data_IF_936826556780
#
_entry.id   IF_936826556780
#
_cell.length_a   1.000
_cell.length_b   1.000
_cell.length_c   1.000
_cell.angle_alpha   90.00
_cell.angle_beta   90.00
_cell.angle_gamma   90.00
#
_symmetry.space_group_name_H-M   'P 1'
#
loop_
_entity.id
_entity.type
_entity.pdbx_description
1 polymer ?
#
# COMPACT_ATOMS: atom_id res chain seq x y z
N UNK A 1 -28.17 11.51 -8.65
CA UNK A 1 -27.96 10.12 -9.19
C UNK A 1 -27.64 9.56 -8.01
N UNK A 2 -28.03 8.30 -7.39
CA UNK A 2 -28.02 7.23 -6.63
C UNK A 2 -26.89 6.30 -7.31
N UNK A 3 -25.58 6.69 -6.41
CA UNK A 3 -24.60 6.09 -6.05
C UNK A 3 -25.01 4.87 -5.61
N UNK A 4 -25.18 3.43 -6.24
CA UNK A 4 -25.06 2.23 -6.08
C UNK A 4 -24.16 2.32 -4.84
N UNK A 5 -24.84 1.90 -3.64
CA UNK A 5 -23.84 1.46 -2.92
C UNK A 5 -23.37 -0.07 -2.53
N UNK A 6 -21.95 -0.39 -2.71
CA UNK A 6 -21.24 -1.68 -2.55
C UNK A 6 -21.19 -2.50 -1.45
N UNK A 7 -22.53 -3.24 -1.79
CA UNK A 7 -22.41 -3.90 -0.27
C UNK A 7 -22.02 -5.58 -0.54
N UNK A 8 -21.40 -6.02 -1.65
CA UNK A 8 -20.88 -7.18 -1.58
C UNK A 8 -19.71 -7.32 -2.51
N UNK A 9 -18.47 -8.46 -2.22
CA UNK A 9 -17.78 -8.52 -2.82
C UNK A 9 -17.02 -9.31 -2.71
N UNK A 10 -16.15 -9.77 -4.25
CA UNK A 10 -15.81 -11.12 -4.65
C UNK A 10 -14.60 -11.91 -4.66
N UNK A 11 -13.98 -12.71 -4.03
CA UNK A 11 -12.94 -13.04 -4.36
C UNK A 11 -12.97 -14.47 -5.28
N UNK A 12 -11.75 -14.96 -5.91
CA UNK A 12 -11.94 -16.06 -7.03
C UNK A 12 -10.50 -16.69 -6.12
N UNK A 13 -11.10 -18.21 -5.95
CA UNK A 13 -9.78 -19.29 -5.44
C UNK A 13 -9.97 -20.47 -6.17
N UNK A 14 -8.94 -20.80 -6.88
CA UNK A 14 -9.00 -22.28 -7.24
C UNK A 14 -9.62 -23.31 -6.64
N UNK A 15 -9.74 -24.68 -6.93
CA UNK A 15 -10.41 -25.57 -6.01
C UNK A 15 -8.98 -26.54 -5.60
N UNK A 16 -8.43 -25.77 -4.58
CA UNK A 16 -7.13 -26.49 -3.94
C UNK A 16 -7.05 -26.42 -2.42
N UNK A 17 -6.19 -27.41 -2.15
CA UNK A 17 -5.95 -27.40 -0.48
C UNK A 17 -6.18 -26.29 0.40
N UNK A 18 -5.01 -25.17 -0.28
CA UNK A 18 -4.89 -23.75 0.07
C UNK A 18 -6.47 -23.16 0.48
N UNK A 19 -7.47 -23.09 -0.82
CA UNK A 19 -8.88 -22.82 -0.54
C UNK A 19 -9.64 -23.33 0.06
N UNK A 20 -9.50 -25.23 0.03
CA UNK A 20 -10.26 -25.87 1.42
C UNK A 20 -9.75 -25.26 3.15
N UNK A 21 -8.46 -25.18 3.13
CA UNK A 21 -8.02 -24.44 4.88
C UNK A 21 -8.83 -23.28 4.83
N UNK A 22 -8.96 -22.18 3.97
CA UNK A 22 -9.56 -20.79 4.18
C UNK A 22 -11.17 -21.21 4.75
N UNK A 23 -11.79 -22.50 4.40
CA UNK A 23 -13.20 -22.66 4.21
C UNK A 23 -12.97 -23.18 6.00
N UNK A 24 -11.79 -24.19 6.49
CA UNK A 24 -12.13 -25.29 7.19
C UNK A 24 -11.75 -24.23 8.65
N UNK A 25 -10.25 -23.21 8.39
CA UNK A 25 -9.80 -22.65 9.81
C UNK A 25 -10.33 -21.29 9.54
N UNK A 26 -11.03 -20.78 8.90
CA UNK A 26 -11.79 -19.31 8.72
C UNK A 26 -10.89 -17.97 8.78
N UNK A 27 -9.46 -18.49 7.50
CA UNK A 27 -8.42 -17.93 7.48
C UNK A 27 -8.57 -17.23 6.05
N UNK A 28 -8.31 -16.22 5.61
CA UNK A 28 -7.83 -15.58 4.31
C UNK A 28 -6.18 -15.58 3.48
N UNK A 29 -5.89 -16.65 2.89
CA UNK A 29 -4.56 -16.29 1.65
C UNK A 29 -4.36 -14.93 1.41
N UNK A 30 -3.90 -13.89 1.98
CA UNK A 30 -3.38 -13.01 1.61
C UNK A 30 -1.88 -12.76 0.60
N UNK A 31 -1.77 -12.43 -0.51
CA UNK A 31 -0.78 -11.95 -1.42
C UNK A 31 0.47 -11.10 -0.33
N UNK A 32 1.46 -11.92 -0.22
CA UNK A 32 2.61 -10.71 0.18
C UNK A 32 3.11 -9.45 -0.89
N UNK A 33 2.74 -7.86 -0.51
CA UNK A 33 3.27 -7.20 -1.57
C UNK A 33 4.90 -7.74 -2.20
N UNK A 34 5.77 -8.60 -1.34
CA UNK A 34 6.61 -8.65 -1.90
C UNK A 34 6.58 -9.98 -3.52
N UNK A 35 4.79 -10.65 -3.56
CA UNK A 35 4.69 -11.25 -5.00
C UNK A 35 3.79 -10.34 -5.42
N UNK A 36 3.00 -9.02 -5.12
CA UNK A 36 2.50 -8.03 -6.50
C UNK A 36 3.29 -8.51 -7.80
N UNK A 37 3.10 -8.56 -8.48
CA UNK A 37 3.66 -8.83 -9.98
C UNK A 37 5.01 -8.00 -10.45
N UNK A 38 4.64 -6.50 -10.13
CA UNK A 38 5.41 -5.26 -10.46
C UNK A 38 5.74 -4.85 -9.66
N UNK A 39 7.17 -4.27 -9.80
CA UNK A 39 7.69 -2.85 -8.78
C UNK A 39 6.96 -1.74 -8.88
N UNK A 40 5.87 -1.22 -9.76
CA UNK A 40 5.05 -0.49 -10.32
C UNK A 40 3.90 -0.65 -9.45
N UNK A 41 3.35 -2.03 -9.00
CA UNK A 41 2.21 -1.91 -7.72
C UNK A 41 2.50 -2.15 -6.67
N UNK A 42 3.60 -2.04 -6.23
CA UNK A 42 4.76 -1.43 -4.94
C UNK A 42 5.01 0.08 -5.34
N UNK A 43 5.17 0.40 -6.39
CA UNK A 43 5.32 1.39 -6.70
C UNK A 43 4.95 2.88 -5.40
N UNK A 44 5.71 3.38 -4.55
CA UNK A 44 5.06 4.22 -4.00
C UNK A 44 5.62 5.09 -5.23
N UNK A 45 4.76 5.64 -5.89
CA UNK A 45 5.35 7.00 -6.64
C UNK A 45 5.11 8.31 -5.57
N UNK A 46 4.42 7.64 -4.52
CA UNK A 46 4.05 8.85 -3.84
C UNK A 46 5.57 9.35 -2.54
N UNK A 47 6.65 9.34 -3.13
CA UNK A 47 6.96 10.07 -2.71
C UNK A 47 7.32 11.53 -2.93
N UNK A 48 6.67 11.44 -4.34
CA UNK A 48 6.04 12.51 -5.05
C UNK A 48 5.74 13.95 -4.14
N UNK A 49 5.61 13.37 -2.68
CA UNK A 49 4.61 14.76 -1.57
C UNK A 49 5.38 14.99 -0.50
N UNK A 50 6.50 13.61 -0.21
CA UNK A 50 7.44 14.27 0.88
C UNK A 50 8.34 15.49 0.13
N UNK A 51 8.10 16.46 1.13
CA UNK A 51 8.45 17.87 1.14
C UNK A 51 9.93 17.61 1.91
N UNK A 52 10.53 18.49 1.81
CA UNK A 52 11.63 19.48 2.40
C UNK A 52 11.74 19.56 3.77
N UNK A 53 10.24 19.68 3.87
CA UNK A 53 9.64 20.36 5.42
C UNK A 53 9.45 19.40 5.88
N UNK A 54 8.99 18.12 5.64
CA UNK A 54 8.72 16.91 6.11
C UNK A 54 9.60 16.42 6.56
N UNK A 55 10.98 16.27 6.25
CA UNK A 55 11.95 15.46 6.02
C UNK A 55 12.63 16.41 7.23
N UNK A 56 12.76 17.47 7.09
CA UNK A 56 13.13 18.13 8.35
C UNK A 56 12.41 18.33 10.04
N UNK A 57 11.23 18.88 9.28
CA UNK A 57 10.17 17.77 10.27
C UNK A 57 10.12 16.60 11.09
N UNK A 58 10.09 15.54 10.31
CA UNK A 58 10.57 13.97 10.77
C UNK A 58 11.93 13.88 11.21
N UNK A 59 12.81 14.49 11.06
CA UNK A 59 14.46 14.23 11.86
C UNK A 59 14.21 15.37 13.22
N UNK A 60 13.68 16.39 13.29
CA UNK A 60 13.58 17.43 14.45
C UNK A 60 12.34 16.52 15.39
N UNK A 61 11.34 15.62 14.90
CA UNK A 61 10.70 14.88 15.70
C UNK A 61 11.21 13.71 16.46
N UNK A 62 12.16 13.21 15.78
CA UNK A 62 13.21 12.69 16.56
C UNK A 62 14.66 12.72 17.16
N UNK A 63 15.64 13.58 16.93
CA UNK A 63 16.52 14.39 17.33
C UNK A 63 16.35 15.67 17.86
N UNK A 64 15.33 16.26 18.15
CA UNK A 64 14.95 17.29 19.08
C UNK A 64 14.99 18.65 17.82
N UNK A 65 15.25 19.85 18.61
CA UNK A 65 15.78 21.09 17.69
C UNK A 65 17.10 21.23 17.42
N UNK A 66 17.32 21.72 15.97
CA UNK A 66 18.92 21.54 15.22
C UNK A 66 19.75 21.27 16.16
N UNK A 67 19.65 22.54 17.39
CA UNK A 67 21.52 22.54 17.70
C UNK A 67 21.19 21.62 19.01
N UNK A 68 20.69 20.79 18.52
CA UNK A 68 20.85 19.28 19.39
C UNK A 68 21.29 18.22 18.88
N UNK A 69 20.82 18.05 17.54
CA UNK A 69 21.40 16.74 16.68
C UNK A 69 22.68 16.31 16.60
N UNK A 70 23.03 15.28 16.58
CA UNK A 70 24.28 14.58 16.31
C UNK A 70 25.13 15.69 15.16
N UNK A 71 26.45 15.56 15.32
CA UNK A 71 26.86 15.67 14.19
C UNK A 71 26.70 14.71 12.81
N UNK A 72 26.74 13.79 12.97
CA UNK A 72 26.53 12.85 12.07
C UNK A 72 25.28 12.80 11.21
N UNK A 73 23.40 13.05 12.17
CA UNK A 73 22.66 13.45 11.82
C UNK A 73 22.45 14.95 10.89
N UNK A 74 23.59 15.98 11.56
CA UNK A 74 23.68 17.16 10.70
C UNK A 74 24.10 17.21 9.45
N UNK A 75 25.56 16.11 9.30
CA UNK A 75 26.30 15.99 8.13
C UNK A 75 25.32 15.10 7.16
N UNK A 76 24.53 13.77 7.47
CA UNK A 76 23.45 13.53 6.75
C UNK A 76 22.45 14.00 5.85
N UNK A 77 21.63 15.34 7.11
CA UNK A 77 21.20 16.03 6.29
C UNK A 77 22.00 17.50 5.51
N UNK A 78 22.55 17.82 5.64
CA UNK A 78 23.15 18.62 4.33
C UNK A 78 24.18 18.01 3.40
N UNK A 79 24.13 16.59 3.34
CA UNK A 79 24.24 15.60 2.08
C UNK A 79 22.80 15.75 1.26
N UNK A 80 21.96 15.45 2.25
CA UNK A 80 20.84 15.13 1.10
C UNK A 80 20.01 17.06 0.49
N UNK A 81 20.34 17.92 1.39
CA UNK A 81 19.92 19.01 0.93
C UNK A 81 20.77 20.05 0.38
N UNK A 82 20.73 20.95 -0.49
CA UNK A 82 21.65 22.13 -0.83
C UNK A 82 21.68 23.06 0.14
N UNK A 83 22.48 24.04 -0.03
CA UNK A 83 22.82 25.63 0.50
C UNK A 83 21.14 26.24 0.61
N UNK A 84 20.35 25.82 0.07
CA UNK A 84 18.67 26.71 -0.18
C UNK A 84 17.88 26.03 0.70
N UNK A 85 18.59 24.40 1.29
CA UNK A 85 17.85 23.62 1.64
C UNK A 85 16.78 22.91 1.05
N UNK A 86 17.36 22.82 -0.37
CA UNK A 86 16.13 22.02 -1.17
C UNK A 86 16.85 20.77 -1.76
N UNK A 87 16.13 19.17 -2.03
CA UNK A 87 17.15 18.30 -1.92
C UNK A 87 17.78 18.15 -3.02
N UNK A 88 19.13 17.76 -2.89
CA UNK A 88 19.46 17.84 -3.85
C UNK A 88 18.94 16.31 -4.94
N UNK A 89 19.45 16.40 -6.17
CA UNK A 89 18.82 15.05 -7.04
C UNK A 89 19.63 13.44 -6.19
N UNK A 90 20.92 13.57 -5.81
CA UNK A 90 21.10 12.29 -4.98
C UNK A 90 20.61 12.38 -4.21
N UNK A 91 20.61 13.36 -3.08
CA UNK A 91 19.82 13.56 -1.77
C UNK A 91 18.21 12.88 -1.61
N UNK A 92 17.10 13.37 -2.93
CA UNK A 92 16.09 13.47 -2.78
C UNK A 92 15.99 11.31 -3.55
N UNK A 93 17.04 10.87 -3.90
CA UNK A 93 17.34 9.48 -4.87
C UNK A 93 17.27 8.51 -3.48
N UNK A 94 17.94 8.95 -2.47
CA UNK A 94 18.69 8.40 -1.26
C UNK A 94 17.38 8.19 -0.39
N UNK A 95 16.66 9.81 0.26
CA UNK A 95 15.67 9.19 0.59
C UNK A 95 14.10 8.95 0.10
N UNK A 96 14.25 8.62 -0.86
CA UNK A 96 13.02 7.75 -1.01
C UNK A 96 13.56 6.80 -1.50
N UNK A 97 15.06 6.30 -1.51
CA UNK A 97 15.03 4.75 -1.40
C UNK A 97 14.70 4.32 0.28
N UNK A 98 15.28 5.23 0.77
CA UNK A 98 15.16 4.75 2.82
C UNK A 98 13.43 4.93 2.89
N UNK A 99 12.49 5.63 2.19
CA UNK A 99 11.55 5.66 2.63
C UNK A 99 11.04 3.94 2.31
N UNK A 100 10.84 4.10 0.43
CA UNK A 100 10.68 3.01 0.45
C UNK A 100 11.27 1.45 0.96
N UNK A 101 12.42 1.55 1.10
CA UNK A 101 12.92 0.16 2.27
C UNK A 101 12.17 -0.13 3.34
N UNK A 102 11.87 1.49 3.97
CA UNK A 102 11.32 1.24 5.37
C UNK A 102 9.74 0.76 5.31
N UNK A 103 8.64 1.22 4.56
CA UNK A 103 7.52 0.31 3.93
C UNK A 103 7.74 -0.72 2.95
N UNK A 104 8.37 -1.20 2.65
CA UNK A 104 8.65 -2.79 2.48
C UNK A 104 8.87 -3.52 3.65
N UNK A 105 9.91 -2.79 4.44
CA UNK A 105 10.27 -4.08 5.68
C UNK A 105 8.70 -3.75 6.75
N UNK A 106 7.79 -2.69 6.71
CA UNK A 106 6.62 -2.75 7.99
C UNK A 106 5.89 -3.40 7.06
N UNK A 107 5.58 -3.75 5.38
CA UNK A 107 5.00 -4.74 4.84
C UNK A 107 5.03 -5.66 5.00
N UNK A 108 6.56 -6.45 5.01
CA UNK A 108 6.63 -7.57 5.23
C UNK A 108 5.60 -8.40 5.70
N UNK A 109 4.59 -8.03 6.59
CA UNK A 109 3.98 -8.58 7.39
C UNK A 109 2.86 -8.28 6.86
N UNK A 110 2.31 -7.62 6.65
CA UNK A 110 0.95 -7.33 5.08
C UNK A 110 0.76 -7.97 4.68
N UNK A 111 -0.57 -8.28 4.17
CA UNK A 111 -1.17 -8.96 3.25
C UNK A 111 -2.11 -8.45 2.44
N UNK A 112 -1.82 -8.25 1.14
CA UNK A 112 -3.08 -7.94 0.06
C UNK A 112 -3.84 -8.56 -0.43
N UNK A 113 -4.92 -8.22 -0.56
CA UNK A 113 -6.86 -9.13 -1.26
C UNK A 113 -7.00 -8.14 -2.35
N UNK A 114 -7.43 -9.02 -3.26
CA UNK A 114 -7.89 -8.45 -4.12
C UNK A 114 -9.70 -8.65 -4.66
N UNK A 115 -10.21 -7.84 -4.29
CA UNK A 115 -11.96 -8.01 -4.41
C UNK A 115 -12.49 -7.76 -5.63
N UNK A 116 -13.39 -8.25 -5.83
CA UNK A 116 -14.34 -7.55 -6.94
C UNK A 116 -15.72 -7.48 -6.81
N UNK A 117 -16.12 -6.11 -7.51
CA UNK A 117 -17.76 -6.16 -7.36
C UNK A 117 -18.53 -7.08 -8.36
N UNK A 118 -17.93 -7.90 -9.52
CA UNK A 118 -18.39 -8.90 -10.32
C UNK A 118 -18.16 -10.33 -9.54
N UNK A 119 -19.58 -11.01 -9.53
CA UNK A 119 -18.86 -12.77 -9.08
C UNK A 119 -19.10 -13.30 -10.53
N UNK A 120 -19.05 -13.04 -11.72
CA UNK A 120 -19.28 -13.75 -13.04
C UNK A 120 -18.33 -13.01 -13.56
N UNK A 121 -17.05 -12.49 -13.42
CA UNK A 121 -16.19 -11.88 -14.21
C UNK A 121 -15.16 -13.07 -15.47
N UNK A 122 -15.70 -13.01 -16.48
CA UNK A 122 -15.01 -14.52 -17.14
C UNK A 122 -13.69 -13.78 -17.04
N UNK A 123 -13.05 -13.06 -16.67
CA UNK A 123 -11.69 -12.44 -16.86
C UNK A 123 -11.01 -13.27 -15.43
N UNK A 124 -11.60 -12.59 -14.38
CA UNK A 124 -11.28 -13.15 -12.91
C UNK A 124 -11.17 -14.55 -12.90
N UNK A 125 -12.21 -14.99 -13.61
CA UNK A 125 -12.12 -16.74 -13.97
C UNK A 125 -11.09 -17.32 -14.55
N UNK A 126 -10.26 -16.48 -15.73
CA UNK A 126 -8.96 -16.80 -16.16
C UNK A 126 -7.91 -16.68 -15.43
N UNK A 127 -7.71 -15.49 -14.70
CA UNK A 127 -6.59 -15.03 -13.87
C UNK A 127 -6.33 -15.61 -12.14
N UNK A 128 -7.32 -15.89 -11.83
CA UNK A 128 -7.74 -16.42 -10.49
C UNK A 128 -8.28 -17.11 -9.96
N UNK A 129 -8.54 -18.46 -11.26
CA UNK A 129 -8.70 -19.60 -11.10
C UNK A 129 -8.16 -21.18 -11.70
N UNK A 130 -8.20 -21.84 -12.23
CA UNK A 130 -7.61 -23.28 -12.65
C UNK A 130 -9.15 -23.40 -13.53
N UNK A 131 -8.50 -22.41 -15.01
CA UNK A 131 -8.72 -22.69 -16.27
C UNK A 131 -10.65 -22.31 -16.03
N UNK A 132 -11.18 -21.65 -15.55
CA UNK A 132 -12.25 -21.20 -15.35
C UNK A 132 -13.19 -22.07 -14.34
N UNK A 133 -12.48 -22.84 -13.17
CA UNK A 133 -12.67 -23.74 -12.31
C UNK A 133 -12.11 -23.58 -11.38
N UNK A 134 -13.25 -23.44 -10.21
CA UNK A 134 -12.63 -23.07 -8.63
C UNK A 134 -14.16 -22.43 -8.23
N UNK A 135 -14.43 -21.57 -6.88
CA UNK A 135 -14.76 -21.03 -6.62
C UNK A 135 -14.90 -19.58 -5.88
N UNK A 136 -16.30 -19.03 -5.81
CA UNK A 136 -16.14 -17.67 -5.92
C UNK A 136 -16.63 -17.40 -4.38
N UNK A 137 -16.09 -16.63 -3.23
CA UNK A 137 -16.44 -16.20 -2.24
C UNK A 137 -16.92 -14.79 -2.14
N UNK A 138 -18.60 -14.67 -1.34
CA UNK A 138 -19.10 -13.11 -1.46
C UNK A 138 -18.94 -12.80 0.29
N UNK A 139 -18.08 -11.70 0.40
CA UNK A 139 -17.91 -10.87 1.54
C UNK A 139 -19.53 -9.64 1.47
N UNK A 140 -19.64 -9.80 2.60
CA UNK A 140 -20.46 -8.46 2.97
C UNK A 140 -19.92 -7.00 3.09
N UNK A 141 -19.80 -6.21 2.47
CA UNK A 141 -19.39 -4.69 2.81
C UNK A 141 -20.29 -3.86 3.58
N UNK A 142 -19.81 -3.06 4.53
CA UNK A 142 -21.01 -2.55 5.70
C UNK A 142 -19.90 -1.71 6.41
N UNK A 143 -20.60 -0.53 6.88
CA UNK A 143 -20.38 0.68 7.94
C UNK A 143 -19.53 -0.07 8.95
N UNK A 144 -19.75 -1.11 9.08
CA UNK A 144 -18.85 -1.65 10.72
C UNK A 144 -18.34 -2.68 10.21
N UNK A 145 -17.32 -2.80 9.08
CA UNK A 145 -16.71 -4.07 9.34
C UNK A 145 -15.58 -3.20 8.55
N UNK A 146 -14.21 -4.28 8.36
CA UNK A 146 -13.07 -3.78 7.99
C UNK A 146 -13.08 -3.31 6.17
N UNK A 147 -14.28 -3.87 5.38
CA UNK A 147 -14.81 -3.54 3.68
C UNK A 147 -15.35 -2.48 3.42
N UNK A 148 -15.93 -1.68 4.73
CA UNK A 148 -16.61 -0.75 4.50
C UNK A 148 -15.62 0.41 4.79
N UNK A 149 -14.69 -0.02 5.56
CA UNK A 149 -13.44 1.47 5.86
C UNK A 149 -12.39 1.11 4.49
N UNK A 150 -12.54 3.18 4.19
CA UNK A 150 -12.23 3.08 2.36
C UNK A 150 -10.21 3.37 2.80
N UNK A 151 -9.57 3.50 4.27
CA UNK A 151 -8.44 3.24 4.36
C UNK A 151 -8.29 2.18 4.47
N UNK A 152 -8.82 1.14 4.50
CA UNK A 152 -8.59 -0.57 4.61
C UNK A 152 -8.53 -1.27 3.13
N UNK A 153 -9.88 -0.76 2.55
CA UNK A 153 -10.75 -1.59 1.35
C UNK A 153 -10.93 -0.11 0.48
N UNK A 154 -10.17 -0.10 -0.40
CA UNK A 154 -9.94 1.37 -1.54
C UNK A 154 -10.35 0.90 -2.31
N UNK A 155 -10.91 1.39 -3.33
CA UNK A 155 -11.56 0.86 -4.68
C UNK A 155 -10.43 1.45 -5.83
N UNK A 156 -9.50 0.23 -6.01
CA UNK A 156 -8.51 0.19 -7.19
C UNK A 156 -9.37 0.76 -8.94
N UNK A 157 -9.35 2.00 -8.79
CA UNK A 157 -9.64 2.35 -10.39
C UNK A 157 -8.65 2.53 -11.19
N UNK A 158 -8.27 1.65 -12.24
CA UNK A 158 -7.23 1.14 -13.57
C UNK A 158 -7.41 2.45 -14.09
N UNK A 159 -6.81 3.47 -13.92
CA UNK A 159 -6.20 4.56 -14.59
C UNK A 159 -5.07 4.40 -14.93
N UNK A 160 -4.38 4.96 -16.35
CA UNK A 160 -3.51 4.68 -16.89
C UNK A 160 -1.85 5.61 -15.49
N UNK A 161 -2.66 5.82 -14.43
CA UNK A 161 -1.99 6.54 -13.86
C UNK A 161 -1.94 5.85 -12.14
N UNK A 162 -0.88 5.78 -11.72
CA UNK A 162 -0.76 4.80 -10.36
C UNK A 162 -1.69 5.38 -9.31
N UNK A 163 -2.52 4.95 -8.16
CA UNK A 163 -2.94 4.95 -6.96
C UNK A 163 -2.32 6.16 -6.09
N UNK A 164 -3.14 7.09 -5.48
CA UNK A 164 -2.46 8.23 -4.58
C UNK A 164 -2.95 7.81 -3.35
N UNK A 165 -1.53 7.76 -2.54
CA UNK A 165 -1.44 7.44 -1.01
C UNK A 165 -1.34 8.71 -0.16
N UNK A 166 -2.23 9.50 0.47
CA UNK A 166 -2.18 10.12 1.61
C UNK A 166 -1.94 9.67 2.90
N UNK A 167 -0.71 10.41 3.17
CA UNK A 167 0.26 9.95 4.23
C UNK A 167 0.47 10.58 5.51
N UNK A 168 -0.50 11.60 5.43
CA UNK A 168 -1.17 12.43 6.49
C UNK A 168 -1.09 12.07 7.77
N UNK A 169 -1.35 10.41 8.32
CA UNK A 169 -1.28 9.72 9.64
C UNK A 169 0.10 10.24 10.02
N UNK A 170 1.02 9.63 9.34
CA UNK A 170 2.75 9.89 9.77
C UNK A 170 3.15 10.97 10.63
N UNK A 171 2.18 12.17 10.32
CA UNK A 171 2.17 13.16 10.83
C UNK A 171 1.34 13.54 12.55
N UNK A 172 0.70 12.26 13.22
CA UNK A 172 0.01 12.96 14.60
C UNK A 172 0.87 11.51 15.76
#
# INVERSE_FOLDING_TARGET
>A
MLYHRITKLYMYKPPDAYTLDILINDRLWASKPERFNDPFDCDLEYVKGFTEKDYLAATCKKYGPRDQWPSEIVQHVNENLDADGNFTPEGRGRVNKAIQEGFIEKNKNSGVICLSEVCDSILMWSHYTKKHTGVCFEFTRAEDNDLGDEEICSQERYERQSPQIDLGWLTH
#
